data_IF_342676011634
#
_entry.id   IF_342676011634
#
_cell.length_a   1.000
_cell.length_b   1.000
_cell.length_c   1.000
_cell.angle_alpha   90.00
_cell.angle_beta   90.00
_cell.angle_gamma   90.00
#
_symmetry.space_group_name_H-M   'P 1'
#
loop_
_entity.id
_entity.type
_entity.pdbx_description
1 polymer ?
#
# COMPACT_ATOMS: atom_id res chain seq x y z
N UNK A 1 -12.95 -24.11 -43.90
CA UNK A 1 -12.25 -23.11 -42.67
C UNK A 1 -10.93 -23.69 -41.82
N UNK A 2 -9.74 -23.21 -41.63
CA UNK A 2 -8.69 -23.68 -41.93
C UNK A 2 -8.55 -23.31 -40.06
N UNK A 3 -7.59 -23.78 -39.40
CA UNK A 3 -7.55 -23.73 -38.11
C UNK A 3 -5.98 -24.44 -37.52
N UNK A 4 -5.32 -23.78 -36.63
CA UNK A 4 -3.98 -24.44 -36.84
C UNK A 4 -3.48 -23.62 -35.24
N UNK A 5 -2.97 -24.94 -34.38
CA UNK A 5 -2.42 -23.94 -33.56
C UNK A 5 -0.94 -24.64 -33.31
N UNK A 6 -0.08 -23.21 -33.15
CA UNK A 6 1.72 -23.60 -33.57
C UNK A 6 2.16 -23.22 -32.01
N UNK A 7 2.85 -23.87 -32.05
CA UNK A 7 3.69 -23.96 -30.51
C UNK A 7 5.01 -23.62 -31.03
N UNK A 8 5.46 -22.35 -30.05
CA UNK A 8 6.98 -22.43 -30.23
C UNK A 8 7.52 -23.02 -29.03
N UNK A 9 8.43 -23.66 -29.56
CA UNK A 9 9.47 -23.86 -28.47
C UNK A 9 10.53 -23.00 -28.32
N UNK A 10 10.82 -23.08 -27.00
CA UNK A 10 11.80 -21.97 -26.73
C UNK A 10 11.14 -20.26 -26.29
N UNK A 11 10.55 -20.28 -27.09
CA UNK A 11 9.60 -18.91 -26.35
C UNK A 11 8.31 -19.43 -25.69
N UNK A 12 7.57 -20.43 -25.22
CA UNK A 12 6.34 -20.97 -24.70
C UNK A 12 5.31 -19.79 -25.27
N UNK A 13 5.46 -20.05 -26.59
CA UNK A 13 4.26 -18.83 -27.11
C UNK A 13 3.31 -19.69 -27.75
N UNK A 14 2.05 -19.77 -27.77
CA UNK A 14 0.85 -20.98 -28.66
C UNK A 14 0.15 -19.34 -28.95
N UNK A 15 0.38 -19.84 -30.20
CA UNK A 15 -0.72 -18.99 -31.70
C UNK A 15 -1.72 -19.81 -31.99
N UNK A 16 -3.15 -20.00 -31.95
CA UNK A 16 -4.50 -20.14 -32.37
C UNK A 16 -4.55 -19.20 -33.77
N UNK A 17 -4.14 -19.76 -34.74
CA UNK A 17 -4.37 -18.98 -36.03
C UNK A 17 -5.75 -19.67 -36.78
N UNK A 18 -6.44 -18.85 -36.56
CA UNK A 18 -7.72 -19.01 -37.59
C UNK A 18 -7.70 -18.33 -38.69
N UNK A 19 -7.87 -19.73 -40.05
CA UNK A 19 -8.24 -18.80 -41.61
C UNK A 19 -9.10 -17.62 -41.62
N UNK A 20 -9.41 -17.90 -43.00
CA UNK A 20 -10.14 -16.34 -43.38
C UNK A 20 -11.44 -16.80 -42.98
N UNK A 21 -12.47 -15.69 -42.48
CA UNK A 21 -13.40 -16.00 -41.98
C UNK A 21 -14.62 -15.40 -43.21
N UNK A 22 -15.33 -16.77 -43.58
CA UNK A 22 -16.52 -17.05 -44.54
C UNK A 22 -17.95 -15.87 -44.19
N UNK A 23 -18.19 -14.88 -44.30
CA UNK A 23 -19.28 -14.16 -44.21
C UNK A 23 -20.72 -14.61 -44.58
N UNK A 24 -21.70 -14.36 -43.87
CA UNK A 24 -22.70 -15.20 -43.91
C UNK A 24 -24.08 -14.02 -44.01
N UNK A 25 -25.19 -13.75 -44.45
CA UNK A 25 -26.02 -13.34 -44.95
C UNK A 25 -27.00 -13.36 -43.94
N UNK A 26 -27.16 -13.79 -43.13
CA UNK A 26 -27.87 -14.38 -41.52
C UNK A 26 -28.25 -12.86 -40.57
N UNK A 27 -29.20 -12.86 -40.11
CA UNK A 27 -29.35 -11.65 -39.26
C UNK A 27 -28.21 -11.73 -38.00
N UNK A 28 -27.83 -10.48 -37.64
CA UNK A 28 -26.72 -10.32 -36.83
C UNK A 28 -27.69 -11.16 -35.57
N UNK A 29 -27.00 -12.47 -34.41
CA UNK A 29 -27.65 -12.70 -32.84
C UNK A 29 -25.66 -12.74 -33.14
N UNK A 30 -24.91 -12.43 -31.70
CA UNK A 30 -24.56 -12.54 -31.02
C UNK A 30 -24.32 -14.21 -30.30
N UNK A 31 -23.23 -15.11 -31.14
CA UNK A 31 -23.25 -16.32 -30.50
C UNK A 31 -22.03 -16.23 -30.16
N UNK A 32 -22.00 -16.92 -28.93
CA UNK A 32 -20.59 -16.90 -28.30
C UNK A 32 -19.88 -17.81 -28.03
N UNK A 33 -18.61 -17.96 -28.19
CA UNK A 33 -17.64 -18.73 -28.37
C UNK A 33 -16.59 -18.62 -27.12
N UNK A 34 -15.40 -19.50 -26.97
CA UNK A 34 -14.30 -19.74 -25.99
C UNK A 34 -13.45 -19.79 -26.88
N UNK A 35 -12.35 -19.22 -26.69
CA UNK A 35 -10.27 -19.66 -26.81
C UNK A 35 -9.56 -19.30 -25.66
N UNK A 36 -8.96 -19.99 -25.44
CA UNK A 36 -7.96 -20.01 -24.18
C UNK A 36 -7.52 -21.29 -24.14
N UNK A 37 -6.40 -21.05 -22.56
CA UNK A 37 -5.32 -22.06 -22.88
C UNK A 37 -5.95 -22.78 -21.20
N UNK A 38 -6.53 -24.13 -21.53
CA UNK A 38 -6.78 -24.81 -20.34
C UNK A 38 -5.88 -25.04 -19.24
N UNK A 39 -6.07 -24.72 -17.85
CA UNK A 39 -4.73 -25.26 -17.01
C UNK A 39 -5.74 -26.46 -16.27
N UNK A 40 -5.04 -26.97 -15.33
CA UNK A 40 -5.37 -28.24 -14.29
C UNK A 40 -6.81 -27.58 -13.52
N UNK A 41 -7.00 -26.74 -13.15
CA UNK A 41 -8.64 -26.31 -12.56
C UNK A 41 -9.19 -25.23 -13.47
N UNK A 42 -10.15 -24.68 -12.85
CA UNK A 42 -10.75 -23.44 -13.26
C UNK A 42 -9.99 -22.29 -12.50
N UNK A 43 -9.09 -22.06 -11.80
CA UNK A 43 -8.08 -21.06 -11.36
C UNK A 43 -7.01 -21.02 -12.35
N UNK A 44 -6.49 -22.17 -12.89
CA UNK A 44 -5.50 -21.66 -13.85
C UNK A 44 -5.67 -22.18 -15.32
N UNK A 45 -7.10 -21.49 -15.75
CA UNK A 45 -7.67 -21.75 -17.20
C UNK A 45 -7.31 -19.72 -17.73
N UNK A 46 -6.95 -19.60 -18.82
CA UNK A 46 -6.71 -18.14 -19.50
C UNK A 46 -7.71 -18.21 -20.31
N UNK A 47 -8.78 -17.37 -20.66
CA UNK A 47 -9.63 -16.93 -21.88
C UNK A 47 -9.92 -16.07 -22.70
N UNK A 48 -9.77 -15.55 -23.99
CA UNK A 48 -10.09 -14.75 -24.57
C UNK A 48 -11.44 -13.83 -24.51
N UNK A 49 -11.73 -12.77 -24.24
CA UNK A 49 -12.85 -11.76 -24.05
C UNK A 49 -13.31 -11.12 -25.24
N UNK A 50 -13.97 -10.81 -25.85
CA UNK A 50 -14.43 -9.80 -26.61
C UNK A 50 -16.64 -9.81 -26.22
N UNK A 51 -17.06 -8.04 -25.93
CA UNK A 51 -18.17 -7.72 -25.95
C UNK A 51 -18.60 -7.92 -27.44
N UNK A 52 -20.10 -7.74 -27.63
CA UNK A 52 -20.97 -7.63 -28.60
C UNK A 52 -20.53 -7.12 -29.96
N UNK A 53 -19.80 -5.89 -29.08
CA UNK A 53 -19.67 -4.99 -30.69
C UNK A 53 -18.15 -4.37 -30.58
N UNK A 54 -17.17 -5.12 -29.51
CA UNK A 54 -15.94 -4.69 -29.58
C UNK A 54 -15.18 -5.13 -30.89
N UNK A 55 -14.05 -4.59 -31.51
CA UNK A 55 -13.05 -4.86 -32.67
C UNK A 55 -12.47 -6.37 -32.18
N UNK A 56 -12.35 -7.42 -33.23
CA UNK A 56 -11.39 -8.44 -33.11
C UNK A 56 -9.92 -8.05 -32.96
N UNK A 57 -9.40 -6.59 -32.37
CA UNK A 57 -8.17 -6.41 -32.20
C UNK A 57 -8.49 -5.68 -30.66
N UNK A 58 -9.90 -5.55 -29.79
CA UNK A 58 -10.17 -4.81 -28.76
C UNK A 58 -10.37 -6.48 -27.69
N UNK A 59 -9.35 -7.58 -27.67
CA UNK A 59 -9.58 -8.16 -26.72
C UNK A 59 -8.65 -8.11 -24.86
N UNK A 60 -9.28 -8.85 -24.09
CA UNK A 60 -8.56 -8.86 -23.14
C UNK A 60 -8.82 -10.44 -22.24
N UNK A 61 -8.02 -10.39 -21.41
CA UNK A 61 -7.78 -11.86 -20.96
C UNK A 61 -8.75 -11.98 -19.43
N UNK A 62 -9.08 -12.98 -19.16
CA UNK A 62 -10.26 -13.64 -17.91
C UNK A 62 -9.98 -14.67 -17.53
N UNK A 63 -9.41 -14.70 -16.55
CA UNK A 63 -9.12 -16.29 -15.60
C UNK A 63 -10.48 -16.66 -14.76
N UNK A 64 -10.43 -17.86 -14.79
CA UNK A 64 -11.54 -18.70 -14.76
C UNK A 64 -12.56 -19.72 -14.99
N UNK A 65 -13.59 -20.21 -14.47
CA UNK A 65 -14.52 -21.49 -15.31
C UNK A 65 -15.29 -21.18 -16.10
N UNK A 66 -15.17 -21.72 -17.23
CA UNK A 66 -15.96 -21.24 -19.09
C UNK A 66 -17.60 -21.39 -18.49
N UNK A 67 -17.74 -22.50 -17.53
CA UNK A 67 -19.41 -22.46 -17.10
C UNK A 67 -19.95 -21.55 -16.08
N UNK A 68 -19.20 -20.94 -15.32
CA UNK A 68 -19.15 -19.71 -14.30
C UNK A 68 -19.64 -18.75 -15.18
N UNK A 69 -19.02 -18.46 -16.14
CA UNK A 69 -18.73 -17.74 -17.24
C UNK A 69 -19.92 -17.14 -18.07
N UNK A 70 -20.74 -18.37 -18.07
CA UNK A 70 -22.11 -17.83 -19.08
C UNK A 70 -22.95 -17.51 -18.66
N UNK A 71 -23.49 -17.22 -19.46
CA UNK A 71 -23.65 -16.01 -20.65
C UNK A 71 -22.89 -15.05 -21.05
N UNK A 72 -22.18 -14.54 -20.13
CA UNK A 72 -21.89 -12.83 -20.21
C UNK A 72 -20.55 -12.69 -20.64
N UNK A 73 -19.90 -13.60 -20.55
CA UNK A 73 -17.71 -12.97 -20.31
C UNK A 73 -17.49 -14.31 -21.62
N UNK A 74 -17.76 -14.56 -22.93
CA UNK A 74 -17.26 -15.17 -23.55
C UNK A 74 -16.45 -14.38 -25.03
N UNK A 75 -15.47 -14.96 -25.80
CA UNK A 75 -15.51 -13.95 -27.57
C UNK A 75 -16.96 -14.03 -27.94
N UNK A 76 -17.34 -12.97 -28.10
CA UNK A 76 -18.36 -12.52 -29.15
C UNK A 76 -18.01 -12.79 -30.43
N UNK A 77 -18.98 -13.51 -31.13
CA UNK A 77 -19.29 -13.53 -32.24
C UNK A 77 -20.19 -12.99 -33.16
N UNK A 78 -20.32 -12.23 -33.81
CA UNK A 78 -21.29 -11.37 -34.78
C UNK A 78 -21.24 -10.95 -35.91
N UNK A 79 -21.86 -10.81 -36.84
CA UNK A 79 -21.84 -10.28 -38.19
C UNK A 79 -21.67 -8.41 -37.94
N UNK A 80 -22.00 -8.06 -36.83
CA UNK A 80 -22.10 -6.51 -36.95
C UNK A 80 -20.47 -5.56 -36.78
N UNK A 81 -19.66 -6.53 -36.18
CA UNK A 81 -18.11 -6.22 -35.74
C UNK A 81 -17.25 -7.59 -36.54
N UNK A 82 -16.95 -7.41 -37.76
CA UNK A 82 -16.29 -7.85 -38.83
C UNK A 82 -14.86 -8.28 -38.12
N UNK A 83 -13.72 -9.17 -38.30
CA UNK A 83 -12.64 -9.39 -37.68
C UNK A 83 -11.71 -7.64 -39.45
N UNK A 84 -10.62 -7.16 -38.51
CA UNK A 84 -10.70 -5.89 -39.31
C UNK A 84 -9.49 -6.40 -40.44
N UNK A 85 -9.27 -7.87 -40.46
CA UNK A 85 -8.83 -8.34 -41.76
C UNK A 85 -9.93 -9.24 -42.60
N UNK A 86 -10.90 -9.19 -43.19
CA UNK A 86 -11.53 -9.66 -43.69
C UNK A 86 -11.04 -10.16 -44.93
N UNK A 87 -10.01 -11.89 -44.88
CA UNK A 87 -9.17 -12.08 -46.26
C UNK A 87 -8.20 -12.79 -45.49
N UNK A 88 -7.57 -12.42 -44.17
CA UNK A 88 -5.92 -12.75 -43.76
C UNK A 88 -6.07 -13.40 -42.76
N UNK A 89 -7.34 -14.26 -42.17
CA UNK A 89 -7.39 -15.02 -41.16
C UNK A 89 -6.78 -13.95 -40.27
N UNK A 90 -7.32 -14.84 -38.46
CA UNK A 90 -6.86 -14.00 -37.31
C UNK A 90 -5.93 -15.46 -36.39
N UNK A 91 -4.84 -14.04 -35.95
CA UNK A 91 -4.09 -14.89 -34.87
C UNK A 91 -4.30 -14.55 -33.66
N UNK A 92 -4.17 -15.51 -32.61
CA UNK A 92 -4.31 -14.89 -30.87
C UNK A 92 -3.32 -15.83 -30.69
N UNK A 93 -2.25 -14.89 -29.47
CA UNK A 93 -0.86 -14.93 -29.52
C UNK A 93 -1.30 -15.17 -27.77
N UNK A 94 -0.69 -16.41 -27.12
CA UNK A 94 -0.55 -16.56 -26.03
C UNK A 94 0.95 -16.82 -25.97
N UNK A 95 1.69 -15.49 -25.19
CA UNK A 95 2.82 -15.52 -24.91
C UNK A 95 2.79 -15.53 -23.62
N UNK A 96 3.98 -16.00 -23.22
CA UNK A 96 4.34 -15.81 -21.67
C UNK A 96 4.59 -14.42 -22.15
N UNK A 97 4.26 -13.54 -20.97
CA UNK A 97 4.83 -11.75 -21.02
C UNK A 97 6.19 -11.88 -21.24
N UNK A 98 6.61 -10.57 -22.02
CA UNK A 98 7.57 -10.05 -22.75
C UNK A 98 8.19 -9.88 -21.62
N UNK A 99 8.54 -10.47 -20.53
CA UNK A 99 9.61 -10.02 -19.71
C UNK A 99 11.08 -9.50 -20.55
N UNK A 100 11.11 -8.72 -19.66
CA UNK A 100 12.61 -7.68 -20.83
C UNK A 100 13.59 -8.03 -20.00
N UNK A 101 14.93 -8.34 -20.42
CA UNK A 101 16.05 -8.99 -19.82
C UNK A 101 16.14 -8.48 -18.91
N UNK A 102 16.17 -7.11 -18.36
CA UNK A 102 16.20 -6.55 -17.10
C UNK A 102 14.97 -5.55 -16.97
N UNK A 103 13.63 -6.01 -15.95
CA UNK A 103 12.87 -4.89 -15.83
C UNK A 103 12.80 -5.20 -14.10
N UNK A 104 12.00 -4.04 -13.28
CA UNK A 104 12.45 -3.76 -11.90
C UNK A 104 11.23 -2.98 -11.68
N UNK A 105 10.24 -3.41 -10.96
CA UNK A 105 9.20 -2.41 -10.78
C UNK A 105 9.27 -2.37 -9.28
N UNK A 106 9.22 -1.08 -8.98
CA UNK A 106 8.65 -0.24 -7.80
C UNK A 106 7.45 -0.96 -7.25
N UNK A 107 7.15 -1.66 -5.94
CA UNK A 107 6.06 -2.12 -5.62
C UNK A 107 5.40 -1.31 -4.18
N UNK A 108 6.38 -0.98 -3.57
CA UNK A 108 5.79 0.19 -1.86
C UNK A 108 6.91 0.52 -1.61
N UNK A 109 6.69 2.11 -1.36
CA UNK A 109 7.73 2.71 -0.09
C UNK A 109 6.83 3.23 0.93
N UNK A 110 7.60 3.00 2.30
CA UNK A 110 6.96 3.28 3.50
C UNK A 110 7.81 3.96 4.15
N UNK A 111 7.05 5.05 4.44
CA UNK A 111 7.16 6.25 5.37
C UNK A 111 6.53 6.55 6.59
N UNK A 112 6.68 7.33 7.72
CA UNK A 112 6.15 7.64 8.55
C UNK A 112 5.81 8.75 8.13
N UNK A 113 4.33 9.38 8.06
CA UNK A 113 3.50 10.52 7.34
C UNK A 113 3.94 11.60 8.39
N UNK A 114 4.29 11.65 9.39
CA UNK A 114 4.70 12.61 10.11
C UNK A 114 5.30 12.36 11.14
N UNK A 115 6.74 13.03 11.54
CA UNK A 115 8.09 12.49 12.88
C UNK A 115 7.95 14.04 12.65
N UNK A 116 8.87 13.93 14.31
CA UNK A 116 9.50 14.88 15.46
C UNK A 116 10.95 14.93 14.98
N UNK A 117 11.00 16.58 15.02
CA UNK A 117 12.55 16.58 14.69
C UNK A 117 13.14 15.75 15.61
N UNK A 118 14.81 15.49 14.71
CA UNK A 118 15.90 14.94 15.43
C UNK A 118 15.41 13.20 16.30
N UNK A 119 14.90 13.14 15.55
CA UNK A 119 13.88 11.62 15.26
C UNK A 119 15.16 10.92 14.63
N UNK A 120 15.36 9.36 14.73
CA UNK A 120 15.72 8.93 13.85
C UNK A 120 14.88 8.36 12.88
N UNK A 121 14.95 8.54 11.67
CA UNK A 121 13.69 8.04 10.46
C UNK A 121 14.52 6.91 9.66
N UNK A 122 13.81 5.92 8.69
CA UNK A 122 14.41 5.06 8.07
C UNK A 122 12.57 4.99 7.04
N UNK A 123 13.38 5.07 5.74
CA UNK A 123 12.16 4.90 4.44
C UNK A 123 12.26 3.53 4.03
N UNK A 124 11.60 2.86 4.27
CA UNK A 124 11.52 0.98 3.49
C UNK A 124 11.00 1.25 1.94
N UNK A 125 11.59 0.66 1.44
CA UNK A 125 11.02 0.42 -0.55
C UNK A 125 10.97 -1.13 -0.52
N UNK A 126 9.92 -1.30 -1.29
CA UNK A 126 10.04 -3.42 -1.40
C UNK A 126 9.94 -2.77 -3.38
N UNK A 127 10.70 -3.64 -3.67
CA UNK A 127 11.19 -3.97 -5.27
C UNK A 127 11.15 -5.36 -6.00
N UNK A 128 10.34 -5.61 -7.00
CA UNK A 128 10.09 -6.92 -7.70
C UNK A 128 11.08 -7.04 -8.82
N UNK A 129 11.89 -7.83 -8.87
CA UNK A 129 12.33 -8.33 -10.56
C UNK A 129 11.62 -8.74 -11.34
N UNK A 130 10.30 -8.10 -12.26
CA UNK A 130 9.89 -8.92 -13.51
C UNK A 130 10.56 -8.99 -14.40
N UNK A 131 11.55 -9.19 -14.82
CA UNK A 131 12.54 -9.20 -15.55
C UNK A 131 12.97 -10.84 -15.94
N UNK A 132 13.70 -11.23 -16.97
CA UNK A 132 14.29 -12.28 -17.25
C UNK A 132 15.73 -12.93 -16.67
N UNK A 133 16.39 -11.89 -16.11
CA UNK A 133 17.98 -12.01 -15.45
C UNK A 133 17.84 -11.86 -14.36
N UNK A 134 18.86 -12.48 -13.58
CA UNK A 134 18.97 -12.19 -12.39
C UNK A 134 19.68 -11.05 -12.38
N UNK A 135 19.26 -10.33 -11.62
CA UNK A 135 20.44 -9.05 -11.27
C UNK A 135 21.43 -8.74 -10.01
N UNK A 136 22.35 -8.51 -10.06
CA UNK A 136 23.18 -8.15 -9.20
C UNK A 136 23.65 -6.93 -8.93
N UNK A 137 23.92 -6.61 -8.01
CA UNK A 137 24.35 -4.66 -7.34
C UNK A 137 23.19 -3.77 -8.20
N UNK A 138 22.10 -4.59 -8.25
CA UNK A 138 20.97 -3.05 -8.52
C UNK A 138 20.81 -1.98 -7.91
N UNK A 139 21.11 -1.14 -8.05
CA UNK A 139 20.80 0.78 -7.24
C UNK A 139 19.59 0.72 -7.25
N UNK A 140 19.16 1.08 -5.84
CA UNK A 140 17.75 1.65 -5.32
C UNK A 140 18.50 3.27 -4.50
N UNK A 141 18.09 4.40 -5.23
CA UNK A 141 18.31 6.04 -4.42
C UNK A 141 17.27 5.98 -4.30
N UNK A 142 17.48 6.92 -2.56
CA UNK A 142 16.60 7.94 -2.34
C UNK A 142 16.98 9.18 -1.90
N UNK A 143 15.90 9.98 -2.65
CA UNK A 143 16.05 11.56 -2.69
C UNK A 143 14.97 12.19 -1.86
N UNK A 144 15.36 12.53 -0.68
CA UNK A 144 14.76 13.73 -0.36
C UNK A 144 14.77 15.27 -0.16
N UNK A 145 13.47 15.80 -0.87
CA UNK A 145 13.49 16.87 -0.68
C UNK A 145 12.15 18.08 -0.09
N UNK A 146 12.73 19.21 0.01
CA UNK A 146 11.51 20.16 0.97
C UNK A 146 12.21 20.68 2.17
N UNK A 147 11.74 20.35 3.02
CA UNK A 147 12.25 21.40 4.47
C UNK A 147 13.79 20.47 5.01
N UNK A 148 13.83 19.47 4.47
CA UNK A 148 15.33 18.41 4.54
C UNK A 148 15.36 18.36 3.36
N UNK A 149 16.81 18.00 3.41
CA UNK A 149 17.88 17.31 2.33
C UNK A 149 18.29 15.85 2.26
N UNK A 150 18.38 15.30 1.73
CA UNK A 150 19.07 14.02 2.17
C UNK A 150 18.90 12.55 0.81
N UNK A 151 20.02 12.29 -0.10
CA UNK A 151 20.19 11.51 -0.40
C UNK A 151 21.58 10.68 -0.39
N UNK A 152 20.56 9.12 -0.57
CA UNK A 152 21.57 7.82 -0.53
C UNK A 152 20.99 6.57 -1.88
N UNK A 153 22.18 6.22 -2.30
CA UNK A 153 22.27 4.69 -2.71
C UNK A 153 22.44 3.72 -2.32
N UNK A 154 21.81 2.73 -2.21
CA UNK A 154 21.85 1.30 -1.74
C UNK A 154 21.52 0.49 -2.82
N UNK A 155 22.18 -0.71 -2.72
CA UNK A 155 22.44 -1.87 -3.71
C UNK A 155 21.85 -3.28 -3.34
N UNK A 156 20.90 -4.00 -4.26
CA UNK A 156 20.87 -4.96 -3.47
C UNK A 156 21.67 -6.30 -4.74
N UNK A 157 22.26 -7.17 -3.75
CA UNK A 157 23.43 -7.70 -4.23
C UNK A 157 22.93 -8.59 -5.03
N UNK A 158 21.98 -9.62 -4.88
CA UNK A 158 21.50 -10.16 -5.79
C UNK A 158 19.71 -10.14 -5.96
N UNK A 159 19.30 -9.92 -6.95
CA UNK A 159 17.00 -10.02 -7.45
C UNK A 159 17.35 -10.81 -8.08
N UNK A 160 17.43 -11.80 -7.77
CA UNK A 160 16.82 -12.93 -8.68
C UNK A 160 15.15 -12.59 -9.57
N UNK A 161 15.04 -13.18 -10.53
CA UNK A 161 14.41 -13.24 -11.86
C UNK A 161 12.99 -13.45 -11.07
N UNK A 162 11.91 -12.86 -10.70
CA UNK A 162 10.13 -12.69 -10.48
C UNK A 162 10.61 -12.84 -8.67
N UNK A 163 11.91 -12.31 -8.39
CA UNK A 163 12.15 -12.09 -6.80
C UNK A 163 11.41 -11.01 -6.72
N UNK A 164 11.33 -10.77 -4.91
CA UNK A 164 11.06 -9.66 -4.27
C UNK A 164 12.88 -9.09 -3.80
N UNK A 165 12.64 -7.73 -3.24
CA UNK A 165 13.76 -7.21 -2.33
C UNK A 165 13.46 -6.33 -1.89
N UNK A 166 13.87 -5.97 -0.53
CA UNK A 166 13.55 -5.16 0.47
C UNK A 166 14.82 -4.33 0.62
N UNK A 167 14.85 -3.28 0.89
CA UNK A 167 15.68 -2.33 0.77
C UNK A 167 15.18 -0.36 2.27
N UNK A 168 15.95 -1.02 3.37
CA UNK A 168 15.78 0.32 3.96
C UNK A 168 17.22 1.48 4.34
N UNK A 169 16.31 2.65 3.88
CA UNK A 169 17.10 3.53 3.71
C UNK A 169 17.64 4.35 5.44
N UNK A 170 18.45 4.29 5.98
CA UNK A 170 18.99 5.23 7.27
C UNK A 170 19.43 6.20 7.58
N UNK A 171 19.88 7.03 8.50
CA UNK A 171 20.46 7.53 8.64
C UNK A 171 20.58 8.95 8.22
N UNK A 172 19.33 9.50 7.96
CA UNK A 172 19.38 10.91 7.66
C UNK A 172 18.54 11.99 8.96
N UNK A 173 19.18 13.17 9.18
CA UNK A 173 18.87 13.81 9.93
C UNK A 173 17.95 14.64 9.41
N UNK A 174 16.83 14.94 10.60
CA UNK A 174 15.54 15.50 10.43
C UNK A 174 15.88 16.90 11.24
N UNK A 175 16.33 17.77 10.52
CA UNK A 175 16.49 18.94 11.22
C UNK A 175 15.94 20.38 10.99
N UNK A 176 15.23 20.53 10.20
CA UNK A 176 14.25 21.66 9.53
C UNK A 176 12.67 21.03 9.59
N UNK A 177 11.90 21.62 10.07
CA UNK A 177 10.30 21.42 10.24
C UNK A 177 9.19 21.73 8.58
N UNK A 178 9.05 21.04 8.44
CA UNK A 178 8.00 21.52 6.56
C UNK A 178 7.98 20.02 5.97
N UNK A 179 7.46 19.68 5.11
CA UNK A 179 6.77 19.06 4.11
C UNK A 179 8.16 18.26 3.75
N UNK A 180 8.29 16.96 3.32
CA UNK A 180 10.12 16.29 2.89
C UNK A 180 8.84 15.53 1.78
N UNK A 181 9.37 15.76 1.09
CA UNK A 181 8.79 14.89 -0.49
C UNK A 181 10.14 13.76 -0.38
N UNK A 182 9.75 12.31 -0.24
CA UNK A 182 10.50 11.25 -0.45
C UNK A 182 10.61 10.61 -1.91
N UNK A 183 11.48 10.69 -2.95
CA UNK A 183 11.48 9.96 -3.74
C UNK A 183 12.75 8.72 -4.00
N UNK A 184 11.89 7.07 -4.12
CA UNK A 184 12.45 6.76 -4.43
C UNK A 184 12.86 6.04 -5.88
N UNK A 185 13.66 5.79 -6.01
CA UNK A 185 14.21 5.86 -7.99
C UNK A 185 15.11 4.73 -7.95
N UNK A 186 14.48 3.37 -8.87
CA UNK A 186 15.20 2.38 -9.45
C UNK A 186 16.00 2.42 -10.31
N UNK A 187 17.72 1.72 -10.25
CA UNK A 187 18.83 1.83 -11.67
C UNK A 187 17.36 1.72 -13.08
N UNK A 188 18.04 2.34 -13.89
CA UNK A 188 17.78 2.11 -14.99
C UNK A 188 17.04 1.08 -15.65
N UNK A 189 16.13 0.66 -16.46
CA UNK A 189 15.72 -0.46 -16.81
C UNK A 189 15.03 -0.81 -18.41
N UNK A 190 14.19 -1.59 -18.66
CA UNK A 190 13.24 -1.48 -19.67
C UNK A 190 12.49 -0.47 -19.65
N UNK A 191 11.56 -0.75 -18.87
CA UNK A 191 10.26 0.03 -18.13
C UNK A 191 10.83 1.21 -17.13
N UNK A 192 11.09 2.40 -17.72
CA UNK A 192 11.30 3.58 -16.81
C UNK A 192 10.35 4.53 -16.01
N UNK A 193 8.51 3.36 -16.33
CA UNK A 193 7.60 4.38 -16.35
C UNK A 193 7.29 4.06 -14.44
N UNK A 194 7.61 2.95 -13.79
CA UNK A 194 7.72 2.31 -12.63
C UNK A 194 8.84 2.26 -11.88
N UNK A 195 9.96 3.26 -12.34
CA UNK A 195 10.89 3.45 -11.23
C UNK A 195 11.28 4.04 -10.48
N UNK A 196 9.82 4.58 -10.67
CA UNK A 196 9.55 6.09 -9.47
C UNK A 196 9.00 5.81 -8.36
N UNK A 197 8.55 6.06 -6.94
CA UNK A 197 8.01 6.18 -5.83
C UNK A 197 8.10 7.87 -5.17
N UNK A 198 6.48 8.57 -5.02
CA UNK A 198 6.99 9.88 -4.39
C UNK A 198 5.78 9.66 -2.95
N UNK A 199 6.44 10.10 -2.08
CA UNK A 199 5.87 9.89 -0.63
C UNK A 199 6.02 10.98 -0.13
N UNK A 200 5.46 11.49 1.10
CA UNK A 200 5.53 12.98 1.66
C UNK A 200 5.69 12.95 3.45
N UNK A 201 6.27 13.21 3.75
CA UNK A 201 6.21 13.00 5.18
C UNK A 201 6.27 14.98 5.95
N UNK A 202 5.18 15.15 6.95
CA UNK A 202 5.34 16.28 7.64
C UNK A 202 6.42 15.81 8.81
N UNK A 203 7.32 16.47 8.76
CA UNK A 203 8.23 17.20 9.86
C UNK A 203 7.45 18.41 11.10
N UNK A 204 7.76 17.80 12.08
CA UNK A 204 7.08 19.16 12.97
C UNK A 204 8.17 19.11 14.42
N UNK A 205 7.21 19.79 15.43
CA UNK A 205 7.65 19.90 16.72
C UNK A 205 7.53 18.94 17.79
N UNK A 206 6.76 17.90 17.01
CA UNK A 206 5.67 17.21 18.38
C UNK A 206 4.84 15.88 17.45
N UNK A 207 5.56 14.98 17.84
CA UNK A 207 4.77 13.43 17.51
C UNK A 207 3.40 13.51 18.13
N UNK A 208 1.91 13.55 17.65
CA UNK A 208 0.73 13.41 18.26
C UNK A 208 0.70 11.76 18.52
N UNK A 209 1.05 11.12 19.45
CA UNK A 209 0.96 9.84 19.57
C UNK A 209 -0.83 9.92 20.38
N UNK A 210 -1.42 9.34 19.36
CA UNK A 210 -2.87 8.92 19.53
C UNK A 210 -2.67 7.58 20.49
N UNK A 211 -2.55 7.52 21.61
CA UNK A 211 -3.35 6.23 22.40
C UNK A 211 -4.45 5.94 22.23
N UNK A 212 -4.90 5.25 20.97
CA UNK A 212 -6.47 4.87 21.40
C UNK A 212 -6.45 3.83 22.76
N UNK A 213 -7.18 3.99 23.26
CA UNK A 213 -7.96 3.34 23.86
C UNK A 213 -8.26 2.09 23.10
N UNK A 214 -8.21 1.06 22.98
CA UNK A 214 -8.78 0.18 21.21
C UNK A 214 -10.46 0.30 21.91
N UNK A 215 -11.05 0.57 20.45
CA UNK A 215 -12.38 0.05 20.74
C UNK A 215 -12.57 -1.75 21.25
N UNK A 216 -12.05 -2.25 22.40
CA UNK A 216 -12.64 -3.60 23.03
C UNK A 216 -13.93 -3.33 23.37
N UNK A 217 -14.74 -4.00 22.45
CA UNK A 217 -15.98 -4.63 23.12
C UNK A 217 -16.02 -5.24 24.27
N UNK A 218 -15.52 -5.24 25.30
CA UNK A 218 -15.40 -5.27 26.62
C UNK A 218 -16.14 -4.50 27.17
N UNK A 219 -17.52 -4.71 27.56
CA UNK A 219 -18.64 -3.41 28.66
C UNK A 219 -18.17 -3.86 30.00
N UNK A 220 -16.86 -4.21 29.74
CA UNK A 220 -16.38 -4.46 31.49
C UNK A 220 -15.63 -3.47 32.43
N UNK A 221 -14.84 -2.49 31.03
CA UNK A 221 -14.03 -1.16 31.68
C UNK A 221 -14.99 0.10 31.84
N UNK A 222 -16.04 -0.38 32.76
CA UNK A 222 -16.82 0.63 33.43
C UNK A 222 -16.67 1.97 32.69
N UNK A 223 -18.08 1.95 31.81
CA UNK A 223 -18.66 3.17 31.75
C UNK A 223 -18.98 3.89 33.09
N UNK A 224 -18.32 5.36 33.21
CA UNK A 224 -18.20 5.85 34.37
C UNK A 224 -19.30 6.45 34.71
N UNK A 225 -20.75 5.96 34.46
CA UNK A 225 -21.66 6.14 34.84
C UNK A 225 -22.35 5.82 36.18
N UNK A 226 -22.21 6.11 37.17
CA UNK A 226 -22.65 5.68 38.37
C UNK A 226 -22.25 6.68 39.27
N UNK A 227 -20.89 7.25 39.75
CA UNK A 227 -20.56 8.07 40.65
C UNK A 227 -19.73 9.32 40.38
N UNK A 228 -20.08 10.58 40.68
CA UNK A 228 -20.02 11.69 39.81
C UNK A 228 -18.35 12.46 41.11
N UNK A 229 -18.42 11.54 42.39
CA UNK A 229 -17.46 11.76 43.08
C UNK A 229 -15.90 11.12 42.87
N UNK A 230 -16.13 10.34 42.29
CA UNK A 230 -14.89 9.34 42.27
C UNK A 230 -13.50 9.61 41.31
N UNK A 231 -12.07 10.29 41.23
CA UNK A 231 -11.52 11.17 41.03
C UNK A 231 -10.97 9.69 40.11
N UNK A 232 -11.03 9.76 38.43
CA UNK A 232 -10.48 8.58 37.58
C UNK A 232 -8.98 9.21 37.25
N UNK A 233 -8.22 7.84 37.39
CA UNK A 233 -6.75 7.86 37.21
C UNK A 233 -6.55 7.51 35.62
N UNK A 234 -5.61 8.05 34.71
CA UNK A 234 -4.84 7.73 33.28
C UNK A 234 -4.28 8.00 33.92
N UNK A 235 -3.01 6.45 33.32
CA UNK A 235 -2.19 6.41 33.02
C UNK A 235 -1.51 5.82 31.76
N UNK A 236 -0.51 6.18 31.35
CA UNK A 236 0.14 5.79 30.22
C UNK A 236 1.72 5.80 30.51
N UNK A 237 2.42 5.24 29.50
CA UNK A 237 3.87 4.73 29.73
C UNK A 237 4.65 5.18 28.45
N UNK A 238 5.62 5.52 28.27
CA UNK A 238 6.31 5.60 27.11
C UNK A 238 7.45 5.53 26.90
N UNK A 239 8.37 4.55 25.50
CA UNK A 239 9.62 4.32 25.56
C UNK A 239 10.37 5.26 24.30
N UNK A 240 11.21 6.07 24.96
CA UNK A 240 12.02 6.84 24.31
C UNK A 240 13.90 6.83 24.38
N UNK A 241 14.13 7.09 22.99
CA UNK A 241 15.16 6.79 23.12
C UNK A 241 16.49 8.24 23.73
N UNK A 242 16.11 9.03 23.89
CA UNK A 242 16.15 10.25 23.97
C UNK A 242 15.64 10.99 24.99
N UNK A 243 15.33 12.08 25.68
CA UNK A 243 14.90 12.55 26.67
C UNK A 243 13.55 13.72 25.51
N UNK A 244 12.34 13.40 26.27
CA UNK A 244 11.26 14.14 25.25
C UNK A 244 10.55 15.43 26.37
N UNK A 245 10.32 16.27 25.43
CA UNK A 245 9.35 17.03 26.35
C UNK A 245 7.92 16.85 25.64
N UNK A 246 7.15 16.80 26.67
CA UNK A 246 5.71 16.52 26.55
C UNK A 246 4.79 17.74 26.44
N UNK A 247 4.46 18.28 25.43
CA UNK A 247 3.60 19.29 25.01
C UNK A 247 2.29 19.47 25.09
N UNK A 248 1.68 18.81 25.35
CA UNK A 248 0.23 18.71 25.72
C UNK A 248 -0.63 17.19 25.40
N UNK A 249 -1.56 17.12 26.68
CA UNK A 249 -2.05 15.89 27.05
C UNK A 249 -3.57 16.21 26.64
N UNK A 250 -4.79 15.84 25.71
CA UNK A 250 -5.53 15.63 25.29
C UNK A 250 -6.82 14.48 25.65
N UNK A 251 -7.16 14.12 27.30
CA UNK A 251 -8.34 13.29 27.56
C UNK A 251 -9.34 12.99 26.59
N UNK A 252 -10.04 12.32 26.09
CA UNK A 252 -11.26 12.62 25.77
C UNK A 252 -12.48 12.34 26.61
N UNK A 253 -13.28 12.81 27.01
CA UNK A 253 -14.19 12.43 28.26
C UNK A 253 -15.77 12.45 27.33
N UNK A 254 -16.85 11.76 27.85
CA UNK A 254 -17.48 11.66 27.06
C UNK A 254 -19.04 12.68 27.17
N UNK A 255 -18.72 13.30 28.92
CA UNK A 255 -19.43 13.89 29.53
C UNK A 255 -18.48 14.96 30.19
N UNK A 256 -19.15 16.39 31.05
CA UNK A 256 -18.37 17.45 31.55
C UNK A 256 -18.37 16.65 33.27
N UNK A 257 -17.96 17.42 34.04
CA UNK A 257 -17.84 17.19 35.30
C UNK A 257 -17.06 16.43 35.71
N UNK A 258 -16.36 15.44 34.59
CA UNK A 258 -15.83 13.92 35.47
C UNK A 258 -13.95 15.04 36.03
N UNK A 259 -14.29 14.10 37.09
CA UNK A 259 -12.58 14.97 37.72
C UNK A 259 -11.64 13.55 37.24
N UNK A 260 -10.77 13.70 37.17
CA UNK A 260 -9.42 12.69 36.74
C UNK A 260 -8.05 13.54 37.07
N UNK A 261 -6.53 12.45 37.30
CA UNK A 261 -5.60 12.98 37.56
C UNK A 261 -4.97 11.95 36.17
N UNK A 262 -3.80 12.47 35.86
CA UNK A 262 -2.88 11.89 34.28
C UNK A 262 -1.66 11.42 35.26
N UNK A 263 -1.43 10.61 35.07
CA UNK A 263 0.26 9.91 35.57
C UNK A 263 0.94 9.15 34.05
N UNK A 264 1.96 9.85 33.99
CA UNK A 264 2.88 9.45 33.10
C UNK A 264 4.00 8.57 33.42
N UNK A 265 4.37 7.70 33.18
CA UNK A 265 5.51 6.56 33.42
C UNK A 265 6.19 6.82 32.38
N UNK A 266 8.16 6.51 32.92
CA UNK A 266 8.96 6.62 31.99
C UNK A 266 9.10 4.99 31.76
N UNK A 267 9.17 4.41 30.65
CA UNK A 267 9.60 2.62 30.55
C UNK A 267 9.66 2.09 31.50
N UNK A 268 10.74 1.99 32.32
CA UNK A 268 11.11 1.09 33.43
C UNK A 268 10.92 1.86 35.29
N UNK A 269 9.93 2.82 35.21
CA UNK A 269 9.68 3.58 36.13
C UNK A 269 8.27 2.86 37.17
N UNK A 270 8.25 2.62 38.68
CA UNK A 270 7.40 2.46 38.96
C UNK A 270 6.56 3.66 39.54
N UNK A 271 7.20 4.33 39.50
CA UNK A 271 6.68 5.76 39.63
C UNK A 271 6.18 6.99 38.52
N UNK A 272 5.11 7.23 38.53
CA UNK A 272 5.07 8.27 37.27
C UNK A 272 6.19 9.66 37.95
N UNK A 273 6.88 10.12 36.48
CA UNK A 273 7.39 11.10 36.35
C UNK A 273 6.56 12.38 36.30
N UNK A 274 5.48 12.06 35.60
CA UNK A 274 4.60 13.71 35.52
C UNK A 274 3.09 13.45 36.04
N UNK A 275 3.05 13.91 36.77
CA UNK A 275 1.64 14.37 37.92
C UNK A 275 1.01 15.40 37.27
N UNK A 276 -0.14 15.28 36.13
CA UNK A 276 -1.25 16.51 35.45
C UNK A 276 -2.14 16.34 36.32
N UNK A 277 -2.08 17.17 37.83
CA UNK A 277 -3.52 17.52 38.40
C UNK A 277 -2.94 18.52 39.52
N UNK A 278 -3.70 19.41 40.48
CA UNK A 278 -3.25 20.29 41.42
C UNK A 278 -2.88 19.31 42.70
N UNK A 279 -2.05 20.11 43.05
CA UNK A 279 -1.25 19.67 44.02
C UNK A 279 -2.13 19.55 45.20
N UNK A 280 -3.92 20.23 45.52
CA UNK A 280 -4.54 20.21 46.30
C UNK A 280 -5.72 19.10 45.73
N UNK A 281 -5.39 17.97 46.10
CA UNK A 281 -6.33 17.01 46.43
C UNK A 281 -7.68 16.72 45.53
N UNK A 282 -7.98 17.19 44.22
CA UNK A 282 -9.46 16.89 44.04
C UNK A 282 -9.42 16.96 42.67
N UNK A 283 -8.33 16.65 42.17
CA UNK A 283 -8.26 16.32 40.35
C UNK A 283 -8.81 17.15 39.71
N UNK A 284 -8.76 17.18 37.85
CA UNK A 284 -8.95 18.04 36.88
C UNK A 284 -10.52 17.85 36.83
N UNK A 285 -11.35 18.43 36.72
CA UNK A 285 -12.93 18.47 35.97
C UNK A 285 -12.62 19.11 34.74
N UNK A 286 -13.23 18.15 33.86
CA UNK A 286 -13.37 18.34 32.25
C UNK A 286 -14.78 19.17 32.31
N UNK A 287 -14.05 20.35 31.46
CA UNK A 287 -15.29 21.60 31.42
C UNK A 287 -16.42 21.58 30.04
N UNK A 288 -15.81 20.66 29.29
CA UNK A 288 -16.40 20.06 27.75
C UNK A 288 -16.77 18.86 27.32
N UNK A 289 -17.89 18.55 26.58
CA UNK A 289 -17.92 17.32 26.01
C UNK A 289 -17.05 16.91 25.19
N UNK A 290 -15.62 17.84 24.64
CA UNK A 290 -14.76 17.53 23.60
C UNK A 290 -13.72 17.62 24.00
N UNK A 291 -12.14 16.77 23.85
CA UNK A 291 -11.48 17.16 24.04
C UNK A 291 -10.55 18.33 24.77
N UNK A 292 -10.41 17.82 25.90
CA UNK A 292 -10.01 18.95 26.82
C UNK A 292 -8.37 18.86 26.54
N UNK A 293 -7.77 19.84 26.19
CA UNK A 293 -6.30 20.47 26.30
C UNK A 293 -5.84 20.77 27.13
N UNK A 294 -4.86 19.93 27.87
CA UNK A 294 -4.33 20.38 28.71
C UNK A 294 -2.61 20.79 28.21
N UNK A 295 -2.56 22.26 28.38
CA UNK A 295 -1.20 22.57 28.12
C UNK A 295 -0.42 22.99 29.25
N UNK A 296 0.23 21.66 29.57
CA UNK A 296 1.34 21.59 30.59
C UNK A 296 2.20 22.83 30.36
N UNK A 297 3.07 23.64 31.31
CA UNK A 297 3.76 24.44 31.79
C UNK A 297 5.05 23.78 32.34
N UNK A 298 4.33 22.26 32.95
CA UNK A 298 5.72 21.51 33.25
C UNK A 298 6.66 20.78 31.88
N UNK A 299 7.93 21.42 32.12
CA UNK A 299 8.96 20.63 31.30
C UNK A 299 9.23 19.16 31.91
N UNK A 300 8.48 17.96 31.77
CA UNK A 300 8.69 17.18 32.01
C UNK A 300 9.80 16.58 31.20
N UNK A 301 11.13 16.41 31.93
CA UNK A 301 12.17 15.15 31.23
C UNK A 301 11.95 13.98 31.46
N UNK A 302 11.23 13.24 30.83
CA UNK A 302 11.61 11.97 30.66
C UNK A 302 12.73 11.51 30.54
N UNK A 303 13.81 11.61 31.07
CA UNK A 303 15.06 10.83 30.97
C UNK A 303 15.02 9.19 31.73
N UNK A 304 16.28 8.81 30.73
CA UNK A 304 16.67 7.07 30.90
C UNK A 304 17.69 7.71 31.75
#
# INVERSE_FOLDING_TARGET
MEFQIILYEGTNTVDFVFGTFTPTNNGSIAVKTSCGIKGVDIDHMIFLRKDYLDGFNDLWFTQGCYECLFPYYNLSICNAVLPATVGNGLTYRFGCFNMYPINVEKRISYTVGKIPLNYDNSIKATVRNIGKQNLYNHPISLDVKGANSYHKTLYIDTLLAGSYGDITFTGFNINNKGIDTNIVSLGADYDNADNYDTTYQLVNDSLVIGTCLDEYEDDTIRNPNSNQNTTFEIATRFHTNTPQKIVSVSPYFPRSGIKYKIYIYAANADTPQVKLYPTTGTGLTNTSTKYGKYISPATAKCSI
#
